data_IF_085861764552
#
_entry.id   IF_085861764552
#
_cell.length_a   1.000
_cell.length_b   1.000
_cell.length_c   1.000
_cell.angle_alpha   90.00
_cell.angle_beta   90.00
_cell.angle_gamma   90.00
#
_symmetry.space_group_name_H-M   'P 1'
#
loop_
_entity.id
_entity.type
_entity.pdbx_description
1 polymer ?
#
# COMPACT_ATOMS: atom_id res chain seq x y z
N UNK A 1 8.54 -28.94 15.08
CA UNK A 1 7.16 -28.08 14.29
C UNK A 1 7.63 -27.54 13.00
N UNK A 2 6.94 -28.54 12.06
CA UNK A 2 7.04 -28.20 10.79
C UNK A 2 6.66 -26.27 9.90
N UNK A 3 7.76 -25.94 9.25
CA UNK A 3 7.42 -24.96 8.91
C UNK A 3 5.78 -24.21 8.36
N UNK A 4 5.40 -23.17 9.16
CA UNK A 4 3.63 -23.21 8.33
C UNK A 4 4.07 -22.53 6.90
N UNK A 5 3.22 -22.85 5.67
CA UNK A 5 3.34 -22.34 4.30
C UNK A 5 3.36 -21.03 4.91
N UNK A 6 4.17 -20.74 3.93
CA UNK A 6 3.77 -19.12 3.65
C UNK A 6 2.99 -18.99 2.46
N UNK A 7 1.69 -17.88 3.02
CA UNK A 7 1.00 -17.25 2.45
C UNK A 7 0.90 -16.45 1.45
N UNK A 8 1.66 -15.11 1.64
CA UNK A 8 2.22 -14.13 0.97
C UNK A 8 3.12 -13.58 1.17
N UNK A 9 4.29 -13.12 0.17
CA UNK A 9 5.00 -12.14 0.23
C UNK A 9 4.91 -10.36 0.30
N UNK A 10 4.72 -10.15 1.36
CA UNK A 10 4.10 -8.81 1.58
C UNK A 10 5.54 -7.60 1.86
N UNK A 11 5.14 -6.71 0.51
CA UNK A 11 6.29 -5.47 0.57
C UNK A 11 5.25 -4.46 0.90
N UNK A 12 6.21 -3.61 2.22
CA UNK A 12 5.20 -2.40 2.70
C UNK A 12 6.10 -1.38 3.43
N UNK A 13 6.15 -0.29 3.25
CA UNK A 13 7.33 1.29 3.54
C UNK A 13 7.89 0.66 5.25
N UNK A 14 6.98 0.35 6.34
CA UNK A 14 6.95 -0.01 7.16
C UNK A 14 8.11 -0.96 8.20
N UNK A 15 9.16 -0.63 8.40
CA UNK A 15 10.10 -1.60 8.34
C UNK A 15 9.79 -2.92 9.68
N UNK A 16 9.26 -1.76 10.69
CA UNK A 16 9.04 -2.47 12.11
C UNK A 16 7.74 -2.85 12.05
N UNK A 17 6.24 -2.98 10.81
CA UNK A 17 5.13 -3.75 10.67
C UNK A 17 5.31 -5.12 11.06
N UNK A 18 4.75 -5.32 12.26
CA UNK A 18 4.11 -6.64 12.95
C UNK A 18 3.34 -7.57 11.98
N UNK A 19 3.86 -8.36 11.44
CA UNK A 19 3.22 -9.24 10.33
C UNK A 19 2.81 -10.90 11.11
N UNK A 20 1.75 -11.89 11.03
CA UNK A 20 1.50 -13.15 11.29
C UNK A 20 2.99 -13.93 10.34
N UNK A 21 3.16 -14.57 11.19
CA UNK A 21 4.10 -15.59 11.02
C UNK A 21 4.00 -16.45 9.30
N UNK A 22 2.81 -16.71 9.37
CA UNK A 22 1.81 -17.24 7.60
C UNK A 22 2.70 -16.34 7.19
N UNK A 23 3.09 -14.88 6.76
CA UNK A 23 3.71 -13.99 5.90
C UNK A 23 5.45 -14.11 5.77
N UNK A 24 5.83 -13.59 4.63
CA UNK A 24 7.10 -13.24 4.42
C UNK A 24 7.29 -11.22 4.62
N UNK A 25 7.47 -11.06 5.20
CA UNK A 25 7.84 -9.37 5.64
C UNK A 25 9.21 -8.95 4.23
N UNK A 26 9.05 -8.18 2.86
CA UNK A 26 9.86 -7.03 2.69
C UNK A 26 9.40 -5.86 2.98
N UNK A 27 10.51 -4.60 3.11
CA UNK A 27 10.58 -3.39 3.13
C UNK A 27 11.76 -2.34 2.52
N UNK A 28 11.77 -1.74 2.86
CA UNK A 28 12.94 -0.65 2.15
C UNK A 28 14.05 -1.18 2.86
N UNK A 29 14.34 -1.78 3.76
CA UNK A 29 15.76 -2.21 4.06
C UNK A 29 16.12 -3.46 3.69
N UNK A 30 15.36 -4.66 3.14
CA UNK A 30 15.65 -5.81 3.32
C UNK A 30 15.13 -5.55 1.21
N UNK A 31 14.87 -4.53 0.47
CA UNK A 31 13.97 -4.55 -0.86
C UNK A 31 13.98 -3.44 -1.10
N UNK A 32 15.17 -2.70 -1.37
CA UNK A 32 14.85 -1.84 -1.92
C UNK A 32 14.09 -0.93 -3.00
N UNK A 33 13.61 0.00 -3.54
CA UNK A 33 12.95 0.43 -4.82
C UNK A 33 13.80 0.09 -5.60
N UNK A 34 15.41 0.76 -5.45
CA UNK A 34 16.05 1.06 -6.45
C UNK A 34 17.12 -0.04 -6.41
N UNK A 35 16.80 -1.44 -7.42
CA UNK A 35 17.59 -2.38 -7.82
C UNK A 35 17.85 -3.73 -6.63
N UNK A 36 16.18 -3.46 -5.41
CA UNK A 36 15.51 -5.31 -5.28
C UNK A 36 14.89 -6.14 -6.05
N UNK A 37 14.92 -7.14 -5.35
CA UNK A 37 14.13 -8.13 -6.18
C UNK A 37 12.73 -8.31 -5.80
N UNK A 38 11.63 -7.67 -6.97
CA UNK A 38 10.35 -8.00 -6.67
C UNK A 38 9.71 -9.01 -6.99
N UNK A 39 10.36 -10.04 -7.65
CA UNK A 39 9.73 -11.54 -8.22
C UNK A 39 8.74 -12.34 -7.30
N UNK A 40 9.30 -12.39 -6.39
CA UNK A 40 8.36 -13.38 -5.52
C UNK A 40 7.16 -12.34 -4.60
N UNK A 41 6.94 -11.16 -4.62
CA UNK A 41 5.97 -10.38 -4.35
C UNK A 41 4.64 -10.96 -4.35
N UNK A 42 3.77 -11.33 -3.64
CA UNK A 42 2.32 -11.20 -3.84
C UNK A 42 1.65 -9.77 -3.38
N UNK A 43 2.00 -9.71 -2.65
CA UNK A 43 1.16 -8.50 -1.66
C UNK A 43 1.50 -7.43 -1.57
N UNK A 44 1.39 -6.15 -2.19
CA UNK A 44 2.16 -4.80 -2.28
C UNK A 44 1.03 -3.72 -1.65
N UNK A 45 1.74 -2.96 -0.55
CA UNK A 45 1.44 -1.87 -0.03
C UNK A 45 1.69 -0.51 -0.06
N UNK A 46 1.96 0.12 -1.59
CA UNK A 46 3.02 1.76 -2.06
C UNK A 46 2.89 2.07 -0.85
N UNK A 47 3.75 3.68 -0.96
CA UNK A 47 4.19 4.47 -0.17
C UNK A 47 2.87 4.96 0.09
N UNK A 48 2.81 5.70 1.28
CA UNK A 48 1.81 6.64 1.22
C UNK A 48 1.93 8.28 0.94
N UNK A 49 1.48 8.69 0.19
CA UNK A 49 0.95 10.04 -0.71
C UNK A 49 2.47 9.56 -1.90
N UNK A 50 2.73 8.44 -1.94
CA UNK A 50 3.89 8.28 -2.91
C UNK A 50 3.47 8.20 -4.84
N UNK A 51 2.23 8.49 -5.26
CA UNK A 51 1.67 9.10 -6.23
C UNK A 51 1.77 7.98 -6.68
N UNK A 52 1.74 8.07 -8.04
CA UNK A 52 1.62 7.37 -9.56
C UNK A 52 3.08 6.96 -9.48
N UNK A 53 4.41 7.42 -8.88
CA UNK A 53 5.71 6.69 -8.60
C UNK A 53 6.20 4.99 -8.21
N UNK A 54 4.79 5.36 -6.86
CA UNK A 54 4.95 4.54 -5.86
C UNK A 54 4.27 3.19 -6.61
N UNK A 55 3.23 3.31 -7.89
CA UNK A 55 2.45 2.33 -8.53
C UNK A 55 3.03 1.46 -9.39
N UNK A 56 4.00 2.57 -9.85
CA UNK A 56 4.76 2.21 -11.10
C UNK A 56 6.52 0.59 -10.58
N UNK A 57 6.16 0.52 -9.45
CA UNK A 57 7.09 -0.21 -8.57
C UNK A 57 5.99 -1.59 -8.84
N UNK A 58 4.93 -1.47 -9.01
CA UNK A 58 3.88 -3.01 -9.52
C UNK A 58 4.71 -3.85 -11.11
N UNK A 59 4.98 -3.49 -11.71
CA UNK A 59 5.51 -3.60 -12.60
C UNK A 59 6.69 -4.62 -12.72
N UNK A 60 7.16 -4.45 -11.78
CA UNK A 60 8.23 -5.58 -11.11
C UNK A 60 7.62 -6.43 -10.24
N UNK A 61 6.35 -6.70 -10.15
CA UNK A 61 6.01 -7.67 -9.44
C UNK A 61 4.95 -8.24 -10.47
N UNK A 62 5.83 -9.73 -11.64
CA UNK A 62 5.10 -10.64 -11.80
C UNK A 62 4.02 -11.57 -11.25
N UNK A 63 4.32 -11.76 -9.77
CA UNK A 63 3.48 -12.50 -8.69
C UNK A 63 2.28 -11.66 -7.99
N UNK A 64 2.01 -10.43 -8.14
CA UNK A 64 1.46 -9.75 -7.66
C UNK A 64 -0.34 -10.63 -7.76
N UNK A 65 -0.44 -9.83 -6.59
CA UNK A 65 -2.25 -10.79 -6.49
C UNK A 65 -2.80 -9.44 -5.66
N UNK A 66 -2.15 -8.64 -4.55
CA UNK A 66 -3.20 -8.05 -3.93
C UNK A 66 -2.49 -6.67 -4.23
N UNK A 67 -2.86 -5.44 -4.64
CA UNK A 67 -2.73 -4.25 -3.97
C UNK A 67 -3.63 -3.62 -3.59
N UNK A 68 -2.86 -2.90 -1.91
CA UNK A 68 -3.81 -2.63 -0.89
C UNK A 68 -3.04 -0.78 -1.06
N UNK A 69 -3.76 -0.26 -1.66
CA UNK A 69 -3.14 1.49 -1.45
C UNK A 69 -4.00 1.96 -0.16
N UNK A 70 -2.84 2.74 0.30
CA UNK A 70 -3.24 3.65 1.94
C UNK A 70 -4.43 4.75 1.60
N UNK A 71 -4.55 5.00 0.38
CA UNK A 71 -5.69 6.13 -0.35
C UNK A 71 -7.12 5.96 0.18
N UNK A 72 -8.45 6.76 0.19
CA UNK A 72 -9.22 6.68 0.23
C UNK A 72 -9.52 6.31 -1.25
N UNK A 73 -8.97 7.18 -2.21
CA UNK A 73 -9.41 6.91 -3.76
C UNK A 73 -8.37 6.55 -4.73
N UNK A 74 -8.60 5.43 -5.02
CA UNK A 74 -7.56 4.60 -6.01
C UNK A 74 -7.73 4.76 -7.09
N UNK A 75 -7.85 5.52 -7.95
CA UNK A 75 -8.43 6.12 -9.25
C UNK A 75 -7.31 5.65 -10.30
N UNK A 76 -6.17 6.14 -9.83
CA UNK A 76 -4.22 6.21 -10.47
C UNK A 76 -4.10 4.51 -10.37
N UNK A 77 -4.68 3.65 -9.14
CA UNK A 77 -4.21 2.51 -9.59
C UNK A 77 -4.77 1.24 -9.84
N UNK A 78 -5.89 2.01 -10.71
CA UNK A 78 -6.64 0.54 -11.48
C UNK A 78 -5.83 0.87 -12.94
N UNK A 79 -5.00 1.70 -13.46
CA UNK A 79 -4.08 1.03 -14.40
C UNK A 79 -2.71 0.37 -14.37
N UNK A 80 -2.98 -0.43 -12.85
CA UNK A 80 -1.60 -1.29 -12.41
C UNK A 80 -2.19 -2.55 -12.66
N UNK A 81 -3.87 -2.66 -12.26
CA UNK A 81 -4.50 -4.23 -11.82
C UNK A 81 -4.46 -5.01 -13.37
N UNK A 82 -3.77 -6.14 -13.27
CA UNK A 82 -3.86 -7.16 -13.74
C UNK A 82 -4.65 -8.17 -13.47
N UNK A 83 -5.55 -8.94 -14.74
CA UNK A 83 -6.22 -10.23 -14.54
C UNK A 83 -5.89 -10.87 -13.18
N UNK A 84 -6.91 -11.16 -12.46
CA UNK A 84 -6.85 -12.13 -11.24
C UNK A 84 -6.41 -11.34 -10.06
N UNK A 85 -6.10 -9.81 -10.41
CA UNK A 85 -5.18 -8.96 -8.91
C UNK A 85 -6.68 -8.71 -8.03
N UNK A 86 -6.19 -8.14 -6.96
CA UNK A 86 -7.40 -7.27 -5.98
C UNK A 86 -6.96 -5.88 -5.50
N UNK A 87 -7.77 -5.19 -6.10
CA UNK A 87 -7.33 -4.03 -5.66
C UNK A 87 -8.00 -3.64 -4.26
N UNK A 88 -7.32 -3.09 -3.28
CA UNK A 88 -7.80 -2.59 -2.09
C UNK A 88 -7.73 -1.19 -1.57
N UNK A 89 -8.22 -0.48 -0.98
CA UNK A 89 -8.03 0.71 -0.43
C UNK A 89 -8.13 0.69 0.95
N UNK A 90 -7.44 2.29 1.36
CA UNK A 90 -8.46 2.79 2.65
C UNK A 90 -9.34 3.46 2.92
N UNK A 91 -10.58 2.78 2.70
CA UNK A 91 -11.86 3.69 2.71
C UNK A 91 -12.12 3.62 4.36
N UNK A 92 -12.54 4.90 4.23
CA UNK A 92 -13.08 5.43 6.05
C UNK A 92 -11.57 6.21 6.36
N UNK A 93 -10.42 5.43 6.77
CA UNK A 93 -9.49 6.06 7.29
C UNK A 93 -8.83 7.08 7.67
N UNK A 94 -9.48 8.12 6.46
CA UNK A 94 -9.45 9.40 6.92
C UNK A 94 -10.44 10.35 6.94
N UNK A 95 -11.41 10.01 7.57
CA UNK A 95 -12.77 10.68 7.59
C UNK A 95 -12.88 11.36 8.70
N UNK A 96 -12.13 11.25 9.36
CA UNK A 96 -12.00 12.25 10.98
C UNK A 96 -11.78 13.39 10.95
N UNK A 97 -10.68 13.31 10.13
CA UNK A 97 -9.11 14.14 9.76
C UNK A 97 -9.91 15.19 9.09
N UNK A 98 -10.50 14.84 8.09
CA UNK A 98 -11.02 15.57 6.89
C UNK A 98 -12.01 16.15 7.26
N UNK A 99 -12.97 15.45 7.83
CA UNK A 99 -14.17 16.34 8.62
C UNK A 99 -13.70 17.29 9.37
N UNK A 100 -12.69 17.46 10.38
CA UNK A 100 -11.58 18.72 11.42
C UNK A 100 -11.20 19.15 10.43
N UNK A 101 -10.58 19.18 9.56
CA UNK A 101 -10.00 19.89 7.92
C UNK A 101 -11.23 20.72 7.86
N UNK A 102 -12.01 20.32 6.89
CA UNK A 102 -13.45 20.70 6.47
C UNK A 102 -13.88 22.08 7.30
N UNK A 103 -14.20 21.40 8.59
CA UNK A 103 -14.95 22.28 9.77
C UNK A 103 -13.58 23.36 9.92
N UNK A 104 -12.69 23.36 10.20
CA UNK A 104 -11.98 24.57 10.57
C UNK A 104 -11.39 25.68 9.26
N UNK A 105 -11.49 24.61 7.97
CA UNK A 105 -11.14 25.67 6.97
C UNK A 105 -12.73 26.03 6.72
N UNK A 106 -13.53 25.98 6.83
CA UNK A 106 -14.91 26.96 6.86
C UNK A 106 -15.17 27.82 7.86
N UNK A 107 -14.70 27.80 9.44
CA UNK A 107 -14.29 28.71 10.22
C UNK A 107 -13.16 29.74 9.88
N UNK A 108 -12.52 29.34 9.55
CA UNK A 108 -11.25 30.07 8.88
C UNK A 108 -11.59 31.21 7.89
N UNK A 109 -12.31 30.51 6.58
CA UNK A 109 -13.14 31.44 5.79
C UNK A 109 -13.87 32.49 6.20
N UNK A 110 -14.88 31.95 7.03
CA UNK A 110 -16.06 33.00 7.51
C UNK A 110 -15.84 33.53 8.39
N UNK A 111 -14.32 33.41 9.17
CA UNK A 111 -14.10 34.48 10.54
C UNK A 111 -12.51 35.18 10.52
N UNK A 112 -11.72 34.00 9.81
CA UNK A 112 -10.60 35.14 9.39
C UNK A 112 -10.06 36.18 8.47
#
# INVERSE_FOLDING_TARGET
MSPTPINHVVWTQWDDLEIPSAFKKLSPVTTPADGGDFSDVTFYVPWYMGGRPALELTKQMPNLKILQVPNAGFDDAIEFVRPGMTLCNGRSIHDDSTAELAVGLTIASLRG
#
